data_IF_590766914446
#
_entry.id   IF_590766914446
#
_cell.length_a   1.000
_cell.length_b   1.000
_cell.length_c   1.000
_cell.angle_alpha   90.00
_cell.angle_beta   90.00
_cell.angle_gamma   90.00
#
_symmetry.space_group_name_H-M   'P 1'
#
loop_
_entity.id
_entity.type
_entity.pdbx_description
1 polymer ?
#
# COMPACT_ATOMS: atom_id res chain seq x y z
N UNK A 1 -12.10 -2.05 12.10
CA UNK A 1 -10.87 -1.58 11.86
C UNK A 1 -11.09 0.39 11.28
N UNK A 2 -10.68 1.19 11.78
CA UNK A 2 -10.75 2.21 10.72
C UNK A 2 -9.73 2.97 10.17
N UNK A 3 -10.43 4.05 9.55
CA UNK A 3 -9.44 4.26 8.00
C UNK A 3 -7.75 4.75 8.92
N UNK A 4 -7.59 5.29 10.12
CA UNK A 4 -6.05 5.78 10.65
C UNK A 4 -5.34 4.73 11.15
N UNK A 5 -6.19 3.55 11.45
CA UNK A 5 -5.48 2.11 12.26
C UNK A 5 -4.94 1.66 10.61
N UNK A 6 -5.76 1.65 9.59
CA UNK A 6 -5.88 1.19 8.17
C UNK A 6 -4.83 1.63 7.37
N UNK A 7 -4.24 2.88 7.33
CA UNK A 7 -3.01 3.58 7.34
C UNK A 7 -1.55 3.07 7.96
N UNK A 8 -2.03 3.40 9.40
CA UNK A 8 -0.25 3.12 10.27
C UNK A 8 -0.56 1.66 10.00
N UNK A 9 -1.26 0.65 10.12
CA UNK A 9 -0.93 -0.84 9.48
C UNK A 9 -0.54 -1.13 8.18
N UNK A 10 -0.79 0.00 7.16
CA UNK A 10 -0.16 -0.33 5.88
C UNK A 10 1.11 -0.36 5.57
N UNK A 11 1.68 1.40 6.22
CA UNK A 11 3.29 1.41 6.49
C UNK A 11 3.87 -0.04 6.93
N UNK A 12 3.87 -0.56 7.79
CA UNK A 12 4.67 -1.51 8.86
C UNK A 12 4.49 -2.27 7.43
N UNK A 13 3.72 -2.78 7.22
CA UNK A 13 3.06 -3.89 6.19
C UNK A 13 4.18 -4.05 5.09
N UNK A 14 4.32 -2.46 4.43
CA UNK A 14 5.01 -1.95 3.30
C UNK A 14 6.49 -2.24 3.65
N UNK A 15 6.88 -1.96 4.90
CA UNK A 15 8.46 -2.41 4.42
C UNK A 15 8.58 -3.68 5.38
N UNK A 16 7.49 -4.41 5.61
CA UNK A 16 8.24 -5.49 5.67
C UNK A 16 8.15 -6.79 3.95
N UNK A 17 6.97 -5.99 3.39
CA UNK A 17 7.07 -6.47 1.64
C UNK A 17 8.37 -6.10 1.33
N UNK A 18 8.82 -4.78 1.65
CA UNK A 18 10.47 -4.40 0.83
C UNK A 18 11.36 -5.23 1.42
N UNK A 19 11.45 -5.46 2.80
CA UNK A 19 12.46 -6.54 3.40
C UNK A 19 12.48 -8.01 2.72
N UNK A 20 11.08 -8.47 2.91
CA UNK A 20 11.09 -9.56 1.77
C UNK A 20 11.45 -9.95 0.53
N UNK A 21 11.48 -8.50 -0.19
CA UNK A 21 12.65 -8.70 -2.13
C UNK A 21 13.71 -9.91 -1.82
N UNK A 22 13.29 -10.36 -3.22
CA UNK A 22 15.01 -10.81 -3.24
C UNK A 22 16.24 -10.12 -4.00
N UNK A 23 15.81 -9.00 -3.99
CA UNK A 23 17.10 -7.60 -4.70
C UNK A 23 17.58 -6.49 -3.32
N UNK A 24 18.43 -7.33 -2.81
CA UNK A 24 19.40 -6.64 -1.66
C UNK A 24 18.90 -5.20 -1.47
N UNK A 25 19.04 -4.37 -2.55
CA UNK A 25 19.09 -2.80 -2.59
C UNK A 25 17.72 -2.26 -2.21
N UNK A 26 16.10 -2.83 -2.19
CA UNK A 26 15.19 -2.59 -1.61
C UNK A 26 15.04 -3.07 -0.38
N UNK A 27 15.83 -3.97 0.35
CA UNK A 27 15.74 -4.30 1.47
C UNK A 27 15.71 -3.71 2.77
N UNK A 28 16.61 -2.24 1.74
CA UNK A 28 16.81 -0.93 3.10
C UNK A 28 15.66 0.08 2.52
N UNK A 29 14.58 -0.64 2.05
CA UNK A 29 13.43 1.03 1.73
C UNK A 29 12.56 0.53 2.97
N UNK A 30 11.84 1.49 3.57
CA UNK A 30 10.78 1.31 4.27
C UNK A 30 9.64 2.89 3.98
N UNK A 31 8.44 2.32 4.81
CA UNK A 31 7.23 3.33 4.26
C UNK A 31 7.31 4.31 5.81
N UNK A 32 7.62 5.80 5.79
CA UNK A 32 7.39 6.88 6.57
C UNK A 32 5.96 7.39 6.75
N UNK A 33 4.83 6.49 6.36
CA UNK A 33 3.15 7.17 6.24
C UNK A 33 2.82 7.51 4.87
N UNK A 34 1.15 7.41 4.83
CA UNK A 34 0.74 7.73 3.74
C UNK A 34 -0.22 9.08 3.68
N UNK A 35 -0.33 9.49 2.70
CA UNK A 35 -1.24 10.58 2.89
C UNK A 35 -1.75 10.45 1.47
N UNK A 36 -3.57 10.05 1.37
CA UNK A 36 -4.86 9.95 0.76
C UNK A 36 -5.01 11.24 0.38
N UNK A 37 -5.16 11.53 -0.91
CA UNK A 37 -5.78 12.67 -1.38
C UNK A 37 -6.79 12.44 -2.02
N UNK A 38 -7.07 11.60 -3.06
CA UNK A 38 -8.47 11.54 -3.49
C UNK A 38 -9.03 9.49 -3.73
N UNK A 39 -10.23 10.01 -3.81
CA UNK A 39 -11.02 8.79 -3.47
C UNK A 39 -11.90 8.41 -4.68
N UNK A 40 -10.96 7.59 -5.80
CA UNK A 40 -12.25 7.06 -6.80
C UNK A 40 -12.39 6.23 -6.48
N UNK A 41 -14.05 6.10 -6.66
CA UNK A 41 -14.69 4.90 -5.24
C UNK A 41 -15.72 4.33 -6.58
N UNK A 42 -15.93 4.88 -7.68
CA UNK A 42 -16.45 4.63 -8.74
C UNK A 42 -15.70 3.90 -9.94
N UNK A 43 -16.88 3.23 -11.06
CA UNK A 43 -15.90 2.73 -12.21
C UNK A 43 -15.37 1.35 -11.96
N UNK A 44 -14.39 1.22 -13.32
CA UNK A 44 -14.63 0.08 -13.09
C UNK A 44 -12.46 -0.77 -12.67
N UNK A 45 -12.29 0.30 -11.94
CA UNK A 45 -10.97 0.12 -11.26
C UNK A 45 -11.03 1.39 -10.05
N UNK A 46 -11.74 0.91 -8.73
CA UNK A 46 -12.14 1.86 -8.04
C UNK A 46 -10.72 1.67 -7.21
N UNK A 47 -10.36 3.15 -6.65
CA UNK A 47 -8.62 3.42 -5.75
C UNK A 47 -9.03 4.79 -5.04
N UNK A 48 -8.01 4.12 -4.25
CA UNK A 48 -7.06 5.83 -3.44
C UNK A 48 -6.10 6.30 -3.80
N UNK A 49 -5.91 7.19 -3.99
CA UNK A 49 -4.73 7.40 -4.63
C UNK A 49 -3.86 9.51 -3.46
N UNK A 50 -2.54 8.77 -3.68
CA UNK A 50 -2.00 9.94 -2.42
C UNK A 50 -0.53 9.97 -2.57
N UNK A 51 0.31 10.92 -1.42
CA UNK A 51 1.88 10.51 -1.39
C UNK A 51 2.10 9.51 -0.45
N UNK A 52 3.20 9.14 -0.33
CA UNK A 52 3.58 8.39 0.60
C UNK A 52 5.11 8.58 0.75
N UNK A 53 5.80 8.71 2.04
CA UNK A 53 7.25 8.53 1.76
C UNK A 53 7.94 7.20 2.15
N UNK A 54 9.01 7.13 0.86
CA UNK A 54 9.83 5.71 0.75
C UNK A 54 11.28 6.43 1.04
N UNK A 55 11.37 5.66 2.05
CA UNK A 55 13.05 5.95 2.94
C UNK A 55 14.30 5.28 2.48
N UNK A 56 15.67 5.29 2.17
CA UNK A 56 16.52 4.38 2.03
C UNK A 56 17.70 4.98 3.00
N UNK A 57 17.97 4.12 3.93
CA UNK A 57 18.45 4.79 5.03
C UNK A 57 18.34 6.07 5.44
N UNK A 58 19.35 7.26 5.38
CA UNK A 58 18.84 8.51 5.78
C UNK A 58 18.12 9.47 4.95
N UNK A 59 17.80 8.85 3.17
CA UNK A 59 17.26 9.44 2.45
C UNK A 59 15.89 9.40 2.62
N UNK A 60 14.86 10.58 2.28
CA UNK A 60 13.45 10.64 2.18
C UNK A 60 12.79 10.98 1.02
N UNK A 61 12.14 10.28 -0.06
CA UNK A 61 11.80 10.97 -0.81
C UNK A 61 10.13 10.61 -0.80
N UNK A 62 9.02 11.49 -1.39
CA UNK A 62 7.90 11.38 -1.82
C UNK A 62 7.70 10.77 -2.84
N UNK A 63 6.84 9.89 -2.66
CA UNK A 63 6.59 8.63 -4.14
C UNK A 63 4.53 9.01 -4.31
N UNK A 64 4.04 8.76 -5.45
CA UNK A 64 3.07 8.53 -5.36
C UNK A 64 2.47 6.88 -5.13
N UNK A 65 0.90 7.23 -4.67
CA UNK A 65 0.53 5.40 -4.72
C UNK A 65 -0.99 5.57 -4.82
N UNK A 66 -1.17 3.84 -5.07
CA UNK A 66 -2.66 4.13 -5.63
C UNK A 66 -3.03 2.76 -4.75
N UNK A 67 -3.92 2.18 -4.12
CA UNK A 67 -4.36 1.41 -3.49
C UNK A 67 -5.51 1.30 -4.15
N UNK A 68 -5.84 -0.29 -4.89
CA UNK A 68 -6.87 -0.52 -5.74
C UNK A 68 -8.40 -1.15 -4.13
N UNK A 69 -9.09 -0.91 -4.67
CA UNK A 69 -10.38 -1.31 -3.79
C UNK A 69 -11.00 -2.44 -4.74
N UNK A 70 -11.71 -3.43 -3.94
CA UNK A 70 -12.05 -5.10 -4.20
C UNK A 70 -13.19 -4.74 -5.48
N UNK A 71 -13.94 -3.41 -5.26
CA UNK A 71 -15.23 -2.80 -5.82
C UNK A 71 -15.45 -1.81 -5.45
N UNK A 72 -16.51 -0.96 -6.72
CA UNK A 72 -17.10 0.15 -6.25
C UNK A 72 -17.87 0.55 -5.21
N UNK A 73 -17.67 1.67 -4.24
CA UNK A 73 -18.35 2.29 -2.81
C UNK A 73 -18.95 3.24 -3.42
N UNK A 74 -19.97 3.51 -2.59
CA UNK A 74 -21.25 4.90 -2.51
C UNK A 74 -20.11 6.18 -1.93
N UNK A 75 -19.72 5.54 -1.04
CA UNK A 75 -18.82 6.40 -0.15
C UNK A 75 -17.38 6.39 0.63
N UNK A 76 -16.67 7.36 1.12
CA UNK A 76 -15.13 6.89 1.68
C UNK A 76 -16.20 6.14 2.87
N UNK A 77 -17.04 6.72 3.94
CA UNK A 77 -17.32 6.26 5.03
C UNK A 77 -18.10 4.34 4.57
N UNK A 78 -18.61 4.00 3.60
CA UNK A 78 -18.82 2.59 3.24
C UNK A 78 -17.33 1.18 2.69
N UNK A 79 -16.36 1.99 2.43
CA UNK A 79 -15.10 1.16 2.50
C UNK A 79 -14.78 0.30 3.56
N UNK A 80 -14.66 -0.54 3.86
CA UNK A 80 -14.55 -1.57 4.42
C UNK A 80 -12.89 -1.94 4.50
N UNK A 81 -12.35 -0.92 5.40
CA UNK A 81 -11.12 -1.01 6.15
C UNK A 81 -10.51 -2.06 6.17
N UNK A 82 -11.34 -3.12 6.96
CA UNK A 82 -10.76 -4.42 7.59
C UNK A 82 -10.79 -5.35 6.59
N UNK A 83 -11.83 -5.34 5.48
CA UNK A 83 -11.39 -6.17 3.77
C UNK A 83 -10.26 -5.75 3.27
N UNK A 84 -10.08 -4.56 3.69
CA UNK A 84 -8.47 -3.98 3.04
C UNK A 84 -7.61 -4.44 3.68
N UNK A 85 -7.52 -5.17 4.98
CA UNK A 85 -6.17 -5.21 6.10
C UNK A 85 -5.29 -6.51 5.65
N UNK A 86 -3.78 -5.90 5.28
CA UNK A 86 -2.88 -7.48 4.77
C UNK A 86 -2.68 -8.04 6.37
N UNK A 87 -3.24 -9.11 6.56
CA UNK A 87 -2.57 -10.26 7.28
C UNK A 87 -0.84 -10.10 7.22
N UNK A 88 -0.63 -10.75 8.31
CA UNK A 88 1.17 -10.35 8.26
C UNK A 88 1.49 -12.24 7.57
N UNK A 89 0.64 -12.69 7.32
CA UNK A 89 1.95 -13.50 6.86
C UNK A 89 1.29 -13.85 5.10
N UNK A 90 1.06 -12.46 4.27
CA UNK A 90 0.68 -12.36 2.79
C UNK A 90 1.95 -11.12 2.20
N UNK A 91 1.52 -11.82 0.72
CA UNK A 91 2.76 -10.82 0.31
C UNK A 91 2.38 -10.88 -1.34
N UNK A 92 3.14 -10.54 -2.18
CA UNK A 92 2.40 -9.79 -3.95
C UNK A 92 1.34 -9.03 -3.96
N UNK A 93 1.05 -8.40 -2.98
CA UNK A 93 -0.01 -7.63 -2.91
C UNK A 93 0.33 -5.90 -3.34
N UNK A 94 1.75 -5.90 -3.69
CA UNK A 94 1.99 -4.43 -3.69
C UNK A 94 3.60 -5.04 -5.29
N UNK A 95 3.25 -4.01 -5.92
CA UNK A 95 4.24 -3.32 -7.17
C UNK A 95 4.94 -1.69 -6.89
N UNK A 96 5.89 -1.97 -7.68
CA UNK A 96 6.35 -0.17 -7.48
C UNK A 96 7.39 0.03 -9.14
N UNK A 97 7.63 1.14 -9.09
CA UNK A 97 8.35 1.55 -10.14
C UNK A 97 9.39 2.89 -9.88
N UNK A 98 10.49 2.37 -9.02
CA UNK A 98 11.26 3.47 -8.57
C UNK A 98 11.75 4.73 -9.79
N UNK A 99 11.49 4.74 -10.95
CA UNK A 99 11.92 5.59 -11.74
C UNK A 99 10.82 6.23 -11.88
N UNK A 100 9.12 6.49 -11.58
CA UNK A 100 8.30 7.02 -11.41
C UNK A 100 7.75 7.55 -10.08
N UNK A 101 8.59 6.64 -9.43
CA UNK A 101 8.41 6.98 -7.69
C UNK A 101 6.89 6.69 -7.62
N UNK A 102 6.32 5.68 -7.80
CA UNK A 102 5.12 5.41 -7.57
C UNK A 102 4.97 3.84 -7.01
N UNK A 103 3.90 3.87 -6.30
CA UNK A 103 3.65 2.11 -5.65
C UNK A 103 2.19 2.01 -6.03
N UNK A 104 2.12 0.59 -6.72
CA UNK A 104 0.57 0.30 -6.59
C UNK A 104 0.61 -0.96 -5.25
N UNK A 105 -1.04 -0.92 -4.73
CA UNK A 105 -1.35 -1.69 -3.81
C UNK A 105 -2.37 -2.56 -3.85
N UNK A 106 -2.64 -3.74 -3.76
CA UNK A 106 -3.69 -4.62 -4.48
C UNK A 106 -3.86 -5.60 -3.70
N UNK A 107 -4.75 -5.40 -2.47
CA UNK A 107 -4.99 -6.12 -1.45
C UNK A 107 -5.45 -7.18 -2.04
N UNK A 108 -6.54 -7.71 -3.19
CA UNK A 108 -7.12 -8.49 -3.44
C UNK A 108 -6.52 -9.90 -4.10
N UNK A 109 -4.75 -9.60 -4.75
CA UNK A 109 -4.24 -10.87 -5.16
C UNK A 109 -2.99 -11.26 -3.99
N UNK A 110 -3.33 -10.28 -2.73
CA UNK A 110 -2.45 -11.08 -2.07
C UNK A 110 -2.32 -12.67 -1.62
N UNK A 111 -1.55 -13.25 -1.87
CA UNK A 111 -1.08 -14.33 -1.29
C UNK A 111 -0.48 -15.10 -0.01
N UNK A 112 -0.71 -16.50 0.57
CA UNK A 112 0.06 -16.64 1.38
C UNK A 112 1.39 -16.75 1.34
N UNK A 113 2.26 -16.21 2.39
CA UNK A 113 4.12 -16.01 2.77
C UNK A 113 4.24 -17.56 2.99
N UNK A 114 4.54 -18.06 1.88
CA UNK A 114 5.46 -19.75 2.26
C UNK A 114 7.00 -19.59 2.91
N UNK A 115 7.50 -18.83 3.23
CA UNK A 115 8.78 -18.27 3.61
C UNK A 115 8.86 -18.97 5.01
#
# INVERSE_FOLDING_TARGET
MDEAYFWGSLEFRLCREFAGLPERRYQYFWCDGFAPRDYILDGPSPRITGGCWICNGPAQAEWDFALLLPGPVGSRAEIDWAALHLAENVTRWMSFDEGRRYIEIEPAVAVPDLR
#
